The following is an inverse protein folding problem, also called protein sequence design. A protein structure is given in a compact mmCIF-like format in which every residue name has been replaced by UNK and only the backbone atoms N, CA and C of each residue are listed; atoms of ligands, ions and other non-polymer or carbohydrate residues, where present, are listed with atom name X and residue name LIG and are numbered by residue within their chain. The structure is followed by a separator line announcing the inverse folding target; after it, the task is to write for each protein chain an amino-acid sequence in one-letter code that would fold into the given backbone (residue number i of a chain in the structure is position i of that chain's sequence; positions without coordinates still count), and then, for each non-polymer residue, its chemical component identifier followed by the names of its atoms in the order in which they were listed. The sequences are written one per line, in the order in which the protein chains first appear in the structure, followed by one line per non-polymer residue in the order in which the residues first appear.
data_IF_559784533270
#
_entry.id   IF_559784533270
#
_cell.length_a   1.000
_cell.length_b   1.000
_cell.length_c   1.000
_cell.angle_alpha   90.00
_cell.angle_beta   90.00
_cell.angle_gamma   90.00
#
_symmetry.space_group_name_H-M   'P 1'
#
loop_
_entity.id
_entity.type
_entity.pdbx_description
1 polymer ?
#
# COMPACT_ATOMS: atom_id res chain seq x y z
N UNK A 1 -8.48 3.10 -16.52
CA UNK A 1 -8.06 1.89 -15.55
C UNK A 1 -6.89 2.97 -14.46
N UNK A 2 -6.67 2.07 -13.64
CA UNK A 2 -5.39 2.63 -12.83
C UNK A 2 -4.45 1.78 -12.40
N UNK A 3 -3.62 1.55 -12.51
CA UNK A 3 -2.15 0.74 -12.13
C UNK A 3 -1.82 1.53 -10.65
N UNK A 4 -1.61 0.82 -9.96
CA UNK A 4 -0.82 0.69 -8.53
C UNK A 4 0.45 0.37 -8.40
N UNK A 5 1.08 1.25 -7.68
CA UNK A 5 2.36 0.64 -7.60
C UNK A 5 2.93 1.14 -5.68
N UNK A 6 3.50 0.40 -5.06
CA UNK A 6 3.52 0.61 -3.30
C UNK A 6 4.55 0.39 -3.65
N UNK A 7 5.44 1.58 -2.78
CA UNK A 7 6.81 1.16 -2.20
C UNK A 7 7.36 1.49 -0.87
N UNK A 8 8.06 0.85 -0.18
CA UNK A 8 7.75 0.86 1.57
C UNK A 8 9.02 2.26 1.59
N UNK A 9 9.22 3.21 2.04
CA UNK A 9 9.94 3.90 2.88
C UNK A 9 10.17 3.42 4.31
N UNK A 10 11.22 3.28 4.55
CA UNK A 10 11.81 3.26 6.11
C UNK A 10 12.40 4.99 6.67
N UNK A 11 12.00 5.36 7.73
CA UNK A 11 12.55 6.88 8.40
C UNK A 11 13.89 6.92 8.84
N UNK A 12 14.74 5.63 8.69
CA UNK A 12 15.70 5.51 9.46
C UNK A 12 17.03 5.35 8.33
N UNK A 13 16.53 4.85 6.88
CA UNK A 13 17.55 4.33 6.20
C UNK A 13 18.34 2.50 6.16
N UNK A 14 17.82 2.45 6.74
CA UNK A 14 18.34 1.02 7.36
C UNK A 14 17.13 0.50 7.63
N UNK A 15 17.00 -0.55 7.00
CA UNK A 15 16.70 -2.12 7.40
C UNK A 15 15.68 -2.47 6.12
N UNK A 16 16.29 -3.92 6.14
CA UNK A 16 15.21 -5.19 5.31
C UNK A 16 14.08 -4.88 6.37
N UNK A 17 12.64 -4.69 6.17
CA UNK A 17 11.56 -4.68 6.80
C UNK A 17 10.97 -5.84 6.64
N UNK A 18 10.99 -7.23 7.39
CA UNK A 18 9.51 -8.35 7.51
C UNK A 18 8.52 -7.74 7.86
N UNK A 19 7.53 -7.71 6.79
CA UNK A 19 6.27 -7.37 6.62
C UNK A 19 5.05 -8.29 6.33
N UNK A 20 3.84 -7.75 7.18
CA UNK A 20 3.14 -8.70 6.35
C UNK A 20 1.72 -7.92 6.84
N UNK A 21 0.09 -7.47 6.14
CA UNK A 21 -0.54 -7.36 6.55
C UNK A 21 -1.51 -7.03 5.05
N UNK A 22 -2.61 -6.23 5.00
CA UNK A 22 -3.24 -5.87 3.88
C UNK A 22 -3.23 -4.69 3.09
N UNK A 23 -2.92 -4.66 1.68
CA UNK A 23 -3.62 -3.68 1.23
C UNK A 23 -4.62 -3.59 0.20
N UNK A 24 -5.75 -2.95 -0.31
CA UNK A 24 -6.54 -2.99 -0.98
C UNK A 24 -7.06 -1.60 -1.64
N UNK A 25 -7.71 -1.76 -2.76
CA UNK A 25 -8.38 -0.42 -3.44
C UNK A 25 -9.81 -0.73 -3.70
N UNK A 26 -10.58 0.66 -3.59
CA UNK A 26 -12.00 0.94 -3.69
C UNK A 26 -12.03 2.03 -4.66
N UNK A 27 -13.08 1.89 -5.62
CA UNK A 27 -13.67 3.24 -5.79
C UNK A 27 -14.78 3.51 -5.27
N UNK A 28 -15.23 4.68 -5.22
CA UNK A 28 -16.21 5.03 -4.20
C UNK A 28 -17.83 4.71 -5.03
N UNK A 29 -17.24 4.18 -5.86
CA UNK A 29 -18.54 4.33 -6.85
C UNK A 29 -18.58 2.51 -6.94
N UNK A 30 -17.95 1.88 -6.30
CA UNK A 30 -17.94 -0.01 -6.19
C UNK A 30 -18.11 -0.21 -4.66
N UNK A 31 -19.28 -0.97 -4.49
CA UNK A 31 -19.44 -1.62 -3.00
C UNK A 31 -17.78 -3.03 -2.49
N UNK A 32 -17.28 -3.14 -3.55
CA UNK A 32 -16.70 -4.15 -3.50
C UNK A 32 -14.67 -4.01 -3.66
N UNK A 33 -14.24 -4.19 -2.38
CA UNK A 33 -12.55 -4.18 -2.41
C UNK A 33 -12.14 -5.01 -3.68
N UNK A 34 -10.59 -4.10 -4.19
CA UNK A 34 -9.72 -5.20 -4.74
C UNK A 34 -8.70 -5.35 -3.96
N UNK A 35 -8.34 -6.62 -3.58
CA UNK A 35 -7.39 -6.71 -2.32
C UNK A 35 -6.13 -6.91 -3.61
N UNK A 36 -4.95 -6.03 -3.11
CA UNK A 36 -3.62 -6.03 -3.97
C UNK A 36 -2.37 -6.81 -3.17
N UNK A 37 -2.74 -6.85 -1.94
CA UNK A 37 -1.62 -7.47 -1.02
C UNK A 37 -2.30 -7.51 0.66
N UNK A 38 -2.25 -9.11 0.67
CA UNK A 38 -2.38 -10.02 1.96
C UNK A 38 -1.37 -10.83 2.58
N UNK A 39 -0.73 -10.79 2.88
CA UNK A 39 -0.24 -11.71 4.39
C UNK A 39 -0.49 -11.77 5.12
N UNK A 40 -0.77 -13.16 6.20
CA UNK A 40 -0.67 -12.68 7.85
C UNK A 40 0.60 -12.69 8.02
N UNK A 41 0.43 -12.94 9.64
CA UNK A 41 1.99 -12.74 10.56
C UNK A 41 3.13 -13.56 10.28
N UNK A 42 2.37 -15.00 9.69
CA UNK A 42 3.27 -15.86 9.83
C UNK A 42 3.62 -16.10 8.07
N UNK A 43 3.28 -15.34 7.02
CA UNK A 43 3.81 -15.37 5.70
C UNK A 43 4.43 -14.29 5.36
N UNK A 44 4.64 -13.23 6.51
CA UNK A 44 5.39 -12.75 6.30
C UNK A 44 6.67 -12.14 5.01
N UNK A 45 6.97 -10.79 4.27
CA UNK A 45 7.73 -10.97 3.43
C UNK A 45 8.90 -9.58 4.10
N UNK A 46 10.21 -10.11 2.91
CA UNK A 46 11.36 -9.23 3.33
C UNK A 46 11.76 -8.63 2.37
N UNK A 47 11.43 -6.91 2.56
CA UNK A 47 11.89 -6.13 1.63
C UNK A 47 12.40 -5.04 2.05
N UNK A 48 13.34 -4.21 1.31
CA UNK A 48 14.25 -3.22 1.60
C UNK A 48 13.59 -1.96 1.82
N UNK A 49 13.97 -0.58 2.33
CA UNK A 49 13.61 0.46 1.99
C UNK A 49 13.77 1.17 0.48
N UNK A 50 12.66 1.60 -0.14
CA UNK A 50 12.91 1.76 -1.51
C UNK A 50 12.57 0.77 -2.88
N UNK A 51 12.14 -0.14 -2.15
CA UNK A 51 11.69 -1.84 -2.86
C UNK A 51 10.22 -1.55 -3.10
N UNK A 52 9.57 -1.76 -3.94
CA UNK A 52 7.76 -1.95 -4.42
C UNK A 52 7.63 -3.45 -3.54
N UNK A 53 6.78 -3.11 -3.06
CA UNK A 53 5.89 -4.40 -2.40
C UNK A 53 5.32 -5.01 -3.37
N UNK A 54 5.66 -6.58 -3.46
CA UNK A 54 4.84 -7.62 -4.61
C UNK A 54 3.38 -7.68 -4.10
N UNK A 55 2.93 -6.53 -5.36
CA UNK A 55 1.33 -6.57 -5.32
C UNK A 55 0.52 -8.01 -5.95
N UNK A 56 -0.71 -8.89 -5.35
CA UNK A 56 -1.14 -9.63 -6.35
C UNK A 56 -1.48 -9.16 -7.74
N UNK A 57 -2.50 -7.59 -7.42
CA UNK A 57 -3.19 -7.12 -8.65
C UNK A 57 -2.28 -5.65 -8.45
N UNK A 58 -2.21 -5.34 -9.38
CA UNK A 58 -1.76 -3.99 -9.69
C UNK A 58 -2.68 -2.89 -10.41
N UNK A 59 -3.37 -3.42 -11.06
CA UNK A 59 -4.62 -3.06 -12.08
C UNK A 59 -6.25 -3.00 -11.46
N UNK A 60 -6.71 -1.58 -11.37
CA UNK A 60 -7.96 -1.71 -10.85
C UNK A 60 -9.03 -0.74 -12.19
N UNK A 61 -10.42 -1.33 -11.81
CA UNK A 61 -10.75 -0.69 -12.59
C UNK A 61 -11.28 0.59 -11.66
N UNK A 62 -11.47 1.59 -12.70
CA UNK A 62 -12.32 2.67 -11.74
C UNK A 62 -12.84 3.76 -12.41
N UNK A 63 -13.85 4.18 -12.55
CA UNK A 63 -14.89 5.31 -13.32
C UNK A 63 -14.53 6.27 -12.86
N UNK A 64 -14.53 7.20 -14.48
CA UNK A 64 -14.11 8.77 -14.15
C UNK A 64 -15.43 9.44 -13.43
N UNK A 65 -14.35 10.46 -12.94
CA UNK A 65 -15.20 10.97 -11.96
C UNK A 65 -15.47 10.62 -10.74
N UNK A 66 -14.74 8.98 -10.50
CA UNK A 66 -14.75 8.96 -8.98
C UNK A 66 -13.52 9.09 -8.17
N UNK A 67 -13.50 8.74 -7.31
CA UNK A 67 -12.00 8.65 -6.55
C UNK A 67 -11.60 7.29 -5.98
N UNK A 68 -10.44 7.00 -6.14
CA UNK A 68 -9.59 6.06 -6.35
C UNK A 68 -9.43 5.76 -4.69
N UNK A 69 -9.86 4.98 -3.60
CA UNK A 69 -9.34 4.62 -2.39
C UNK A 69 -7.80 3.65 -1.95
N UNK A 70 -7.02 3.75 -1.51
CA UNK A 70 -5.73 3.22 -1.31
C UNK A 70 -5.97 2.73 -0.07
N UNK A 71 -6.51 1.51 0.47
CA UNK A 71 -6.33 1.64 1.89
C UNK A 71 -5.27 0.22 2.24
N UNK A 72 -4.76 0.89 3.78
CA UNK A 72 -3.23 0.75 4.39
C UNK A 72 -3.62 0.04 5.50
N UNK A 73 -2.67 -0.66 5.99
CA UNK A 73 -2.72 -1.70 7.04
C UNK A 73 -1.75 -2.92 6.92
N UNK A 74 -0.19 -1.95 7.29
CA UNK A 74 1.21 -3.12 7.11
C UNK A 74 1.88 -2.86 8.64
N UNK A 75 2.36 -4.12 8.93
CA UNK A 75 2.98 -4.31 10.17
C UNK A 75 4.24 -4.81 10.00
N UNK A 76 4.87 -4.53 10.92
CA UNK A 76 6.28 -5.26 10.54
C UNK A 76 6.17 -6.33 11.67
N UNK A 77 6.85 -7.68 11.15
CA UNK A 77 6.93 -9.27 12.05
C UNK A 77 8.63 -8.24 12.84
N UNK A 78 8.34 -8.17 14.22
CA UNK A 78 9.81 -7.94 14.81
C UNK A 78 9.84 -9.91 15.58
N UNK A 79 11.18 -10.13 15.36
CA UNK A 79 11.05 -12.13 16.25
C UNK A 79 11.54 -11.31 17.52
N UNK A 80 11.68 -10.68 17.78
CA UNK A 80 12.48 -9.96 18.89
C UNK A 80 11.77 -9.58 20.34
N UNK A 81 11.22 -8.57 19.71
CA UNK A 81 10.24 -7.85 20.27
C UNK A 81 8.73 -8.46 20.43
N UNK A 82 8.28 -8.34 21.80
CA UNK A 82 7.04 -9.03 21.87
C UNK A 82 5.84 -7.91 21.70
N UNK A 83 5.92 -7.13 20.39
CA UNK A 83 4.83 -6.52 19.87
C UNK A 83 5.40 -5.84 18.68
N UNK A 84 4.21 -6.28 17.80
CA UNK A 84 4.57 -5.91 16.39
C UNK A 84 4.39 -4.38 16.16
N UNK A 85 4.98 -3.90 15.45
CA UNK A 85 5.05 -2.40 15.44
C UNK A 85 4.39 -2.11 13.54
N UNK A 86 3.54 -1.31 13.92
CA UNK A 86 2.91 -0.26 12.44
C UNK A 86 4.08 0.36 11.78
N UNK A 87 4.16 0.02 10.37
CA UNK A 87 4.46 0.56 9.15
C UNK A 87 3.70 1.57 8.95
N UNK A 88 2.60 1.13 8.32
CA UNK A 88 1.73 2.41 7.91
C UNK A 88 -0.14 2.15 8.32
N UNK A 89 -0.77 2.55 8.34
CA UNK A 89 -1.54 2.57 8.93
C UNK A 89 -2.98 3.57 8.20
N UNK A 90 -3.76 3.38 7.22
CA UNK A 90 -4.64 4.96 6.89
C UNK A 90 -4.88 4.12 4.99
N UNK A 91 -5.63 5.63 4.60
CA UNK A 91 -5.86 5.79 3.36
C UNK A 91 -5.28 6.47 2.34
N UNK A 92 -4.70 6.79 1.27
CA UNK A 92 -5.09 7.65 0.31
C UNK A 92 -5.72 7.50 -0.84
N UNK A 93 -5.98 8.93 -1.42
CA UNK A 93 -6.55 9.19 -2.15
C UNK A 93 -6.75 9.30 -3.46
N UNK A 94 -7.44 9.54 -4.50
CA UNK A 94 -6.55 9.60 -5.85
C UNK A 94 -8.06 10.25 -6.66
N UNK A 95 -8.35 11.34 -7.10
CA UNK A 95 -9.17 11.65 -7.98
C UNK A 95 -9.08 11.01 -9.56
N UNK A 96 -9.84 10.26 -10.02
CA UNK A 96 -9.93 9.53 -10.94
C UNK A 96 -9.53 10.54 -11.78
N UNK A 97 -8.32 10.29 -12.94
CA UNK A 97 -8.31 11.01 -14.43
C UNK A 97 -8.08 10.23 -15.72
N UNK A 98 -7.68 10.73 -17.13
CA UNK A 98 -8.29 10.25 -17.95
C UNK A 98 -6.58 9.68 -18.59
N UNK A 99 -5.78 10.20 -17.94
CA UNK A 99 -3.96 10.45 -17.96
C UNK A 99 -3.34 11.16 -17.22
N UNK A 100 -2.81 10.29 -16.42
CA UNK A 100 -1.48 11.18 -15.63
C UNK A 100 -1.26 10.38 -14.23
N UNK A 101 0.21 10.44 -13.60
CA UNK A 101 0.70 10.06 -12.29
C UNK A 101 0.88 10.59 -11.43
N UNK A 102 0.29 9.99 -10.66
CA UNK A 102 -0.05 10.84 -8.76
C UNK A 102 0.84 9.39 -7.93
N UNK A 103 1.36 10.51 -7.31
CA UNK A 103 2.10 9.64 -5.67
C UNK A 103 1.31 10.44 -4.89
N UNK A 104 0.81 9.56 -3.60
CA UNK A 104 1.07 9.95 -2.07
C UNK A 104 1.57 8.94 -0.90
N UNK A 105 1.92 9.65 -0.14
CA UNK A 105 2.23 8.72 0.86
C UNK A 105 1.43 8.52 2.38
N UNK A 106 1.21 7.54 2.35
CA UNK A 106 0.68 6.92 4.15
C UNK A 106 1.45 6.76 5.16
N UNK A 107 1.46 7.75 6.34
CA UNK A 107 2.38 7.56 7.15
C UNK A 107 2.22 6.97 8.17
N UNK A 108 2.77 5.69 9.19
CA UNK A 108 2.59 5.10 10.26
C UNK A 108 3.17 5.53 11.47
N UNK A 109 3.27 5.24 12.55
CA UNK A 109 3.88 5.13 13.56
C UNK A 109 5.72 5.31 13.54
N UNK A 110 5.90 3.88 12.95
CA UNK A 110 7.54 3.41 12.81
C UNK A 110 7.70 3.72 11.20
N UNK A 111 7.14 3.95 10.23
CA UNK A 111 7.33 3.70 8.61
C UNK A 111 6.78 4.82 8.22
N UNK A 112 6.45 4.70 6.60
CA UNK A 112 5.49 5.23 5.74
C UNK A 112 5.97 4.14 4.37
N UNK A 113 4.76 4.45 3.55
CA UNK A 113 4.61 4.15 2.26
C UNK A 113 4.36 4.97 1.36
N UNK A 114 4.87 5.44 0.15
CA UNK A 114 4.59 5.63 -1.24
C UNK A 114 3.67 5.00 -1.71
N UNK A 115 2.49 5.16 -2.33
CA UNK A 115 1.23 4.50 -3.01
C UNK A 115 1.66 5.97 -4.72
N UNK A 116 1.83 5.15 -5.51
CA UNK A 116 1.57 5.72 -7.23
C UNK A 116 0.84 5.13 -7.88
N UNK A 117 -0.06 5.79 -8.24
CA UNK A 117 -1.10 6.00 -9.30
C UNK A 117 -1.15 6.04 -10.88
N UNK A 118 -1.09 5.41 -11.97
CA UNK A 118 -1.04 5.60 -12.90
C UNK A 118 -2.02 5.42 -13.65
N UNK A 119 -2.87 6.28 -14.65
CA UNK A 119 -4.31 6.82 -15.47
C UNK A 119 -3.57 5.98 -16.78
N UNK A 120 -4.58 5.31 -17.13
CA UNK A 120 -4.49 4.76 -18.69
C UNK A 120 -5.65 4.11 -19.33
#
# INVERSE_FOLDING_TARGET
MANVEVMLISKDGKNLASFYGKLFARSDNFLNESVLFCKRPDEFINISSGQLIPLSRSVVAVPLNSTLKVGVDLWNRDKELSSNHEIAKGTAEFLAQSSDTIENNVFGKYGEIKVKVTWS
#
